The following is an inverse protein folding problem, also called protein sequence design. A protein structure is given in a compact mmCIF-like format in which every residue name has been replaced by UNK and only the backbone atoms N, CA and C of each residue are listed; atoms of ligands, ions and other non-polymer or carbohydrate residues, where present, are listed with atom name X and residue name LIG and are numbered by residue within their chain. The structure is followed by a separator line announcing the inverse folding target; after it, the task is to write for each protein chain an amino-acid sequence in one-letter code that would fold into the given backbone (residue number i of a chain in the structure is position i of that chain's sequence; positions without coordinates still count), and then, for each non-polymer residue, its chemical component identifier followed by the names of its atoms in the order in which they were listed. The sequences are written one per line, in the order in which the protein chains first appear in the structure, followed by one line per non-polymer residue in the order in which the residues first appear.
data_IF_978168213139
#
_entry.id   IF_978168213139
#
_cell.length_a   1.000
_cell.length_b   1.000
_cell.length_c   1.000
_cell.angle_alpha   90.00
_cell.angle_beta   90.00
_cell.angle_gamma   90.00
#
_symmetry.space_group_name_H-M   'P 1'
#
loop_
_entity.id
_entity.type
_entity.pdbx_description
1 polymer ?
#
# COMPACT_ATOMS: atom_id res chain seq x y z
N UNK A 1 17.69 9.08 -36.91
CA UNK A 1 17.02 10.97 -37.33
C UNK A 1 17.23 12.36 -37.24
N UNK A 2 17.99 12.81 -38.37
CA UNK A 2 18.91 13.87 -38.20
C UNK A 2 18.22 14.72 -37.49
N UNK A 3 18.71 15.95 -36.00
CA UNK A 3 18.05 16.73 -35.34
C UNK A 3 17.54 18.14 -36.49
N UNK A 4 16.37 17.86 -36.76
CA UNK A 4 16.02 19.33 -38.08
C UNK A 4 16.41 20.52 -36.37
N UNK A 5 16.98 21.33 -36.79
CA UNK A 5 17.32 22.92 -35.46
C UNK A 5 17.03 23.45 -36.41
N UNK A 6 15.66 23.95 -35.84
CA UNK A 6 14.59 25.06 -36.38
C UNK A 6 15.67 26.69 -36.15
N UNK A 7 15.16 27.53 -37.01
CA UNK A 7 15.94 28.75 -37.70
C UNK A 7 15.39 29.90 -36.36
N UNK A 8 16.14 30.63 -35.78
CA UNK A 8 15.43 31.43 -35.16
C UNK A 8 14.03 32.51 -35.15
N UNK A 9 13.93 32.64 -36.66
CA UNK A 9 12.65 33.00 -36.63
C UNK A 9 11.68 31.91 -36.55
N UNK A 10 11.70 31.08 -37.10
CA UNK A 10 11.23 29.66 -36.87
C UNK A 10 10.68 29.57 -35.53
N UNK A 11 11.29 29.78 -34.77
CA UNK A 11 10.84 29.95 -33.16
C UNK A 11 10.17 30.89 -32.87
N UNK A 12 10.68 32.24 -33.38
CA UNK A 12 9.92 33.38 -32.89
C UNK A 12 8.34 33.28 -33.40
N UNK A 13 8.01 32.76 -34.55
CA UNK A 13 6.26 32.44 -35.16
C UNK A 13 6.03 31.46 -34.41
N UNK A 14 6.34 30.24 -33.61
CA UNK A 14 5.94 29.21 -32.88
C UNK A 14 5.66 30.17 -31.62
N UNK A 15 6.37 30.24 -30.82
CA UNK A 15 6.23 30.99 -30.05
C UNK A 15 5.11 32.23 -29.74
N UNK A 16 5.05 32.73 -30.90
CA UNK A 16 3.90 34.09 -31.06
C UNK A 16 2.32 33.47 -31.13
N UNK A 17 2.68 32.06 -32.23
CA UNK A 17 1.36 31.51 -32.52
C UNK A 17 0.89 30.99 -31.00
N UNK A 18 1.84 30.10 -30.27
CA UNK A 18 1.42 29.41 -28.73
C UNK A 18 1.01 30.62 -28.03
N UNK A 19 1.32 31.57 -28.08
CA UNK A 19 0.79 32.92 -27.27
C UNK A 19 -0.36 33.13 -27.18
N UNK A 20 -0.65 33.35 -28.95
CA UNK A 20 -2.07 33.77 -29.23
C UNK A 20 -3.06 32.66 -29.42
N UNK A 21 -2.62 31.33 -29.31
CA UNK A 21 -3.55 29.72 -28.71
C UNK A 21 -3.65 29.91 -26.97
N UNK A 22 -2.95 29.96 -26.18
CA UNK A 22 -3.17 30.20 -24.90
C UNK A 22 -3.97 31.51 -24.25
N UNK A 23 -3.81 32.83 -25.31
CA UNK A 23 -4.78 34.01 -25.23
C UNK A 23 -5.90 33.51 -25.47
N UNK A 24 -6.31 32.68 -26.28
CA UNK A 24 -7.54 32.18 -27.42
C UNK A 24 -8.22 31.28 -26.12
N UNK A 25 -7.41 30.47 -25.74
CA UNK A 25 -7.79 29.46 -24.30
C UNK A 25 -8.26 30.44 -23.36
N UNK A 26 -7.51 31.16 -22.56
CA UNK A 26 -8.12 31.96 -21.86
C UNK A 26 -9.09 32.47 -21.69
N UNK A 27 -9.80 33.26 -23.23
CA UNK A 27 -10.61 33.77 -23.58
C UNK A 27 -11.95 33.00 -22.67
N UNK A 28 -11.68 31.79 -23.64
CA UNK A 28 -12.85 30.80 -23.46
C UNK A 28 -12.92 29.95 -22.38
N UNK A 29 -11.62 29.81 -21.78
CA UNK A 29 -12.43 30.04 -20.58
C UNK A 29 -13.27 30.93 -19.41
N UNK A 30 -12.70 32.28 -19.79
CA UNK A 30 -13.82 33.60 -19.12
C UNK A 30 -15.13 33.22 -19.50
N UNK A 31 -15.01 33.02 -20.69
CA UNK A 31 -16.60 32.84 -21.48
C UNK A 31 -17.34 31.98 -20.84
N UNK A 32 -16.61 30.96 -20.68
CA UNK A 32 -17.62 29.67 -19.66
C UNK A 32 -17.98 29.92 -18.52
N UNK A 33 -17.00 30.59 -17.66
CA UNK A 33 -16.96 31.07 -16.24
C UNK A 33 -18.17 31.77 -16.27
N UNK A 34 -18.56 33.29 -17.55
CA UNK A 34 -19.43 34.22 -17.47
C UNK A 34 -20.43 33.06 -17.46
N UNK A 35 -20.81 32.30 -18.59
CA UNK A 35 -21.86 31.15 -18.70
C UNK A 35 -22.47 31.26 -17.70
N UNK A 36 -21.63 30.18 -17.08
CA UNK A 36 -21.90 29.27 -15.75
C UNK A 36 -22.44 30.80 -14.19
N UNK A 37 -21.60 31.87 -14.53
CA UNK A 37 -22.23 33.17 -13.80
C UNK A 37 -23.45 32.76 -13.95
N UNK A 38 -24.26 33.28 -15.61
CA UNK A 38 -25.36 33.53 -15.85
C UNK A 38 -26.16 32.27 -15.25
N UNK A 39 -25.75 31.22 -15.69
CA UNK A 39 -26.84 30.07 -15.38
C UNK A 39 -26.77 29.98 -13.82
N UNK A 40 -26.14 30.90 -12.70
CA UNK A 40 -26.29 30.42 -11.49
C UNK A 40 -26.97 31.66 -10.95
N UNK A 41 -26.84 32.77 -11.94
CA UNK A 41 -28.26 33.81 -11.70
C UNK A 41 -29.55 33.60 -11.99
N UNK A 42 -29.67 32.64 -13.10
CA UNK A 42 -31.25 32.08 -13.40
C UNK A 42 -31.39 31.34 -12.76
N UNK A 43 -30.73 30.23 -11.71
CA UNK A 43 -31.41 29.17 -11.06
C UNK A 43 -31.62 30.14 -9.60
N UNK A 44 -30.82 31.16 -9.51
CA UNK A 44 -31.09 31.94 -8.19
C UNK A 44 -32.71 32.54 -7.94
N UNK A 45 -32.56 33.35 -9.14
CA UNK A 45 -33.50 34.04 -9.72
C UNK A 45 -35.24 33.09 -9.69
N UNK A 46 -35.13 31.72 -10.19
CA UNK A 46 -36.18 30.50 -10.70
C UNK A 46 -36.30 30.21 -9.65
N UNK A 47 -35.69 30.22 -8.15
CA UNK A 47 -35.58 29.20 -7.10
C UNK A 47 -36.09 30.22 -5.65
N UNK A 48 -35.61 31.61 -6.04
CA UNK A 48 -35.57 32.81 -5.33
C UNK A 48 -34.85 32.75 -4.22
N UNK A 49 -33.51 32.07 -4.43
CA UNK A 49 -32.04 31.96 -3.55
C UNK A 49 -31.61 33.03 -3.81
N UNK A 50 -30.75 33.21 -2.72
CA UNK A 50 -29.32 34.29 -2.85
C UNK A 50 -28.71 33.63 -3.73
N UNK A 51 -27.45 34.46 -4.68
CA UNK A 51 -26.46 34.11 -6.09
C UNK A 51 -25.44 33.61 -5.21
N UNK A 52 -24.70 33.47 -3.76
CA UNK A 52 -23.87 33.08 -3.08
C UNK A 52 -24.21 31.88 -2.81
N UNK A 53 -26.10 31.50 -2.52
CA UNK A 53 -26.03 30.37 -1.74
C UNK A 53 -25.77 28.80 -3.54
N UNK A 54 -26.99 29.21 -4.57
CA UNK A 54 -26.37 28.31 -5.71
C UNK A 54 -25.21 28.08 -5.88
N UNK A 55 -24.08 29.17 -6.16
CA UNK A 55 -22.61 29.15 -5.92
C UNK A 55 -22.07 28.26 -5.41
N UNK A 56 -22.59 28.52 -3.74
CA UNK A 56 -21.94 27.06 -3.16
C UNK A 56 -22.75 25.94 -3.05
N UNK A 57 -24.07 25.76 -4.15
CA UNK A 57 -24.08 24.21 -4.00
C UNK A 57 -23.36 23.92 -5.70
N UNK A 58 -23.02 25.02 -6.25
CA UNK A 58 -22.29 24.38 -7.81
C UNK A 58 -20.97 24.32 -7.51
N UNK A 59 -20.84 24.69 -6.73
CA UNK A 59 -19.37 24.65 -6.17
C UNK A 59 -18.14 23.45 -5.29
N UNK A 60 -19.23 23.40 -4.28
CA UNK A 60 -19.37 22.27 -3.71
C UNK A 60 -19.83 21.26 -3.71
N UNK A 61 -18.83 20.50 -4.79
CA UNK A 61 -19.66 19.36 -5.02
C UNK A 61 -20.58 18.28 -4.60
N UNK A 62 -21.78 17.85 -4.72
CA UNK A 62 -22.81 16.66 -4.63
C UNK A 62 -22.50 16.27 -3.05
N UNK A 63 -21.14 15.21 -2.88
CA UNK A 63 -21.06 14.77 -1.68
C UNK A 63 -20.55 15.08 -0.44
N UNK A 64 -20.21 16.58 -0.25
CA UNK A 64 -19.75 16.98 1.15
C UNK A 64 -20.68 17.35 1.58
N UNK A 65 -22.37 17.38 0.74
CA UNK A 65 -23.74 17.51 1.88
C UNK A 65 -24.00 15.89 2.68
N UNK A 66 -23.49 15.20 3.33
CA UNK A 66 -23.20 13.91 4.35
C UNK A 66 -23.07 13.95 5.69
N UNK A 67 -22.39 15.56 6.09
CA UNK A 67 -22.04 15.58 7.44
C UNK A 67 -21.76 16.90 7.91
N UNK A 68 -23.48 17.64 7.24
CA UNK A 68 -24.26 18.51 7.89
C UNK A 68 -24.82 17.96 9.00
N UNK A 69 -24.49 17.43 10.50
CA UNK A 69 -25.13 17.98 11.66
C UNK A 69 -26.35 18.69 11.23
N UNK A 70 -27.21 18.36 10.63
CA UNK A 70 -28.17 19.35 10.64
C UNK A 70 -28.83 19.03 12.69
N UNK A 71 -28.74 20.76 12.15
CA UNK A 71 -29.77 20.96 14.55
C UNK A 71 -30.20 19.87 14.51
N UNK A 72 -30.42 19.63 15.80
CA UNK A 72 -31.51 18.68 16.37
C UNK A 72 -32.99 19.09 15.98
N UNK A 73 -33.80 18.56 15.36
CA UNK A 73 -35.22 19.44 15.19
C UNK A 73 -35.90 18.93 16.40
N UNK A 74 -36.53 19.84 17.02
CA UNK A 74 -37.23 18.88 18.34
C UNK A 74 -38.05 18.35 17.71
N UNK A 75 -39.00 18.25 16.81
CA UNK A 75 -40.32 17.09 16.55
C UNK A 75 -39.38 15.35 16.34
N UNK A 76 -38.42 15.76 15.64
CA UNK A 76 -37.32 14.65 16.28
C UNK A 76 -36.99 13.92 17.12
N UNK A 77 -36.24 15.26 17.57
CA UNK A 77 -36.07 14.46 19.75
C UNK A 77 -37.56 13.91 20.33
N UNK A 78 -38.70 14.76 19.85
CA UNK A 78 -40.15 14.09 20.71
C UNK A 78 -40.31 13.03 19.67
N UNK A 79 -40.46 12.32 18.62
CA UNK A 79 -40.51 11.09 17.95
C UNK A 79 -39.97 10.31 18.80
N UNK A 80 -38.65 10.46 18.81
CA UNK A 80 -37.51 9.74 19.37
C UNK A 80 -37.61 9.16 20.65
N UNK A 81 -38.25 10.17 21.96
CA UNK A 81 -39.13 10.07 23.38
C UNK A 81 -40.16 9.31 22.92
N UNK A 82 -41.32 9.27 22.74
CA UNK A 82 -42.38 8.45 22.63
C UNK A 82 -42.09 7.22 21.58
N UNK A 83 -41.37 7.23 20.72
CA UNK A 83 -40.81 5.96 19.96
C UNK A 83 -40.31 4.80 21.11
N UNK A 84 -39.43 5.37 22.10
CA UNK A 84 -39.11 4.62 23.09
C UNK A 84 -39.78 4.15 24.66
N UNK A 85 -40.91 5.09 24.66
CA UNK A 85 -41.81 4.56 25.62
C UNK A 85 -43.03 3.45 25.10
N UNK A 86 -43.37 3.75 23.45
CA UNK A 86 -44.21 2.65 23.32
C UNK A 86 -43.20 1.02 23.18
N UNK A 87 -44.60 0.29 24.08
CA UNK A 87 -44.24 -1.09 23.73
C UNK A 87 -43.67 -1.85 22.40
N UNK A 88 -44.21 -1.23 21.46
CA UNK A 88 -43.66 -1.32 20.01
C UNK A 88 -42.33 -1.03 19.02
N UNK A 89 -41.61 -1.50 19.59
CA UNK A 89 -40.37 -1.17 19.47
C UNK A 89 -40.36 -1.17 18.16
N UNK A 90 -40.96 -1.90 17.48
CA UNK A 90 -40.10 -2.55 15.90
C UNK A 90 -41.51 -2.93 14.86
N UNK A 91 -41.91 -1.58 14.18
CA UNK A 91 -42.48 -1.60 13.25
C UNK A 91 -42.20 -0.10 12.62
N UNK A 92 -41.84 -0.45 10.95
CA UNK A 92 -41.16 0.58 10.14
C UNK A 92 -42.34 1.58 10.04
N UNK A 93 -41.69 2.30 8.92
CA UNK A 93 -41.88 3.36 8.28
C UNK A 93 -43.47 4.24 8.44
N UNK A 94 -44.83 3.01 8.76
CA UNK A 94 -46.08 3.78 9.23
C UNK A 94 -46.40 4.28 10.16
N UNK A 95 -45.49 3.43 11.56
CA UNK A 95 -45.62 4.10 13.29
C UNK A 95 -44.86 5.29 13.29
N UNK A 96 -44.20 6.13 12.39
CA UNK A 96 -43.74 7.66 11.99
C UNK A 96 -45.16 8.64 11.71
N UNK A 97 -46.43 7.96 10.73
CA UNK A 97 -47.40 8.61 10.72
C UNK A 97 -48.45 8.72 11.68
N UNK A 98 -48.44 7.19 12.46
CA UNK A 98 -49.61 7.11 13.79
C UNK A 98 -48.88 8.52 14.93
N UNK A 99 -47.29 7.59 15.76
CA UNK A 99 -47.04 9.39 16.48
C UNK A 99 -47.46 10.69 15.79
N UNK A 100 -47.11 11.02 14.85
CA UNK A 100 -47.59 12.13 14.28
C UNK A 100 -49.47 12.72 14.33
N UNK A 101 -50.08 11.93 13.76
CA UNK A 101 -51.55 12.00 14.59
C UNK A 101 -51.85 11.76 15.80
N UNK A 102 -51.87 11.05 16.50
CA UNK A 102 -52.07 10.81 18.07
C UNK A 102 -51.18 11.77 18.83
N UNK A 103 -50.19 12.20 18.87
CA UNK A 103 -49.10 13.10 19.97
C UNK A 103 -48.94 15.05 19.23
N UNK A 104 -49.81 14.90 18.06
CA UNK A 104 -49.48 16.58 17.47
C UNK A 104 -50.07 17.47 18.71
N UNK A 105 -51.28 17.06 19.25
CA UNK A 105 -51.93 18.00 20.58
C UNK A 105 -50.95 18.21 21.59
N UNK A 106 -49.85 17.02 22.16
CA UNK A 106 -48.93 16.81 23.07
C UNK A 106 -47.93 17.72 22.43
N UNK A 107 -47.47 17.70 21.51
CA UNK A 107 -46.37 18.38 21.22
C UNK A 107 -46.35 20.18 20.91
N UNK A 108 -48.15 19.96 20.68
CA UNK A 108 -47.87 21.56 20.80
C UNK A 108 -47.95 21.99 21.97
N UNK A 109 -48.40 21.23 23.54
CA UNK A 109 -48.61 21.56 24.67
C UNK A 109 -47.27 22.02 25.44
N UNK A 110 -46.48 20.89 25.06
CA UNK A 110 -44.70 20.84 25.69
C UNK A 110 -44.02 22.52 25.72
N UNK A 111 -43.98 22.66 27.09
CA UNK A 111 -42.99 24.01 27.46
C UNK A 111 -42.02 24.09 27.37
N UNK A 112 -41.51 25.33 27.03
CA UNK A 112 -40.28 25.71 26.77
C UNK A 112 -39.26 24.78 26.83
N UNK A 113 -39.09 24.79 28.48
CA UNK A 113 -38.06 23.81 29.63
C UNK A 113 -38.19 22.52 29.18
N UNK A 114 -38.90 21.65 29.03
CA UNK A 114 -39.07 20.18 28.76
C UNK A 114 -38.82 19.80 27.12
N UNK A 115 -38.37 21.30 26.57
CA UNK A 115 -38.06 20.79 24.62
C UNK A 115 -36.64 21.08 25.05
N UNK A 116 -36.53 21.56 26.20
CA UNK A 116 -34.66 22.00 25.98
C UNK A 116 -33.95 20.84 26.23
N UNK A 117 -34.59 19.95 26.84
CA UNK A 117 -34.27 18.45 27.77
C UNK A 117 -34.15 17.82 27.02
N UNK A 118 -35.45 17.63 26.11
CA UNK A 118 -35.62 16.57 24.90
C UNK A 118 -34.31 16.76 24.33
N UNK A 119 -33.91 17.99 23.86
CA UNK A 119 -32.82 18.05 22.76
C UNK A 119 -31.69 17.55 23.21
N UNK A 120 -31.49 18.22 24.74
CA UNK A 120 -30.20 17.71 24.97
C UNK A 120 -30.37 16.11 25.36
N UNK A 121 -31.06 15.25 25.78
CA UNK A 121 -31.15 14.30 25.81
C UNK A 121 -31.12 13.41 24.25
N UNK A 122 -31.62 13.98 23.56
CA UNK A 122 -31.39 13.57 21.91
C UNK A 122 -30.33 13.61 21.29
N UNK A 123 -29.20 14.98 21.57
CA UNK A 123 -28.08 15.00 20.97
C UNK A 123 -27.30 14.41 21.90
N UNK A 124 -27.12 14.03 22.86
CA UNK A 124 -26.23 12.53 23.75
C UNK A 124 -26.48 11.55 23.42
N UNK A 125 -27.51 10.82 23.06
CA UNK A 125 -27.91 9.57 22.55
C UNK A 125 -27.60 9.81 20.71
N UNK A 126 -27.89 10.69 20.16
CA UNK A 126 -27.43 10.53 18.67
C UNK A 126 -25.38 10.95 18.94
N UNK A 127 -24.64 11.63 19.59
CA UNK A 127 -23.25 11.39 19.80
C UNK A 127 -23.10 9.58 20.71
N UNK A 128 -23.99 9.10 21.59
CA UNK A 128 -23.60 7.71 21.83
C UNK A 128 -23.81 6.47 20.31
N UNK A 129 -24.80 7.04 20.08
CA UNK A 129 -24.85 6.09 18.64
C UNK A 129 -24.12 6.21 17.48
N UNK A 130 -23.44 7.39 16.99
CA UNK A 130 -22.48 7.95 16.56
C UNK A 130 -21.20 6.95 16.98
N UNK A 131 -21.00 7.03 17.88
CA UNK A 131 -19.64 6.00 18.87
C UNK A 131 -19.93 4.45 18.90
N UNK A 132 -21.07 4.03 19.10
CA UNK A 132 -21.58 3.05 19.56
C UNK A 132 -21.71 2.05 18.29
N UNK A 133 -21.77 2.31 17.05
CA UNK A 133 -21.95 1.62 15.58
C UNK A 133 -20.92 0.52 15.81
N UNK A 134 -21.00 -0.59 15.98
CA UNK A 134 -20.40 -1.89 15.36
C UNK A 134 -20.46 -2.03 14.06
N UNK A 135 -19.61 -1.21 13.57
CA UNK A 135 -19.05 -0.90 11.81
C UNK A 135 -18.58 -2.32 11.40
N UNK A 136 -19.27 -3.07 10.52
CA UNK A 136 -19.21 -4.78 10.04
C UNK A 136 -17.69 -4.11 8.90
N UNK A 137 -16.68 -4.79 8.85
CA UNK A 137 -15.54 -4.82 8.32
C UNK A 137 -16.31 -4.45 6.80
N UNK A 138 -17.12 -4.85 6.04
CA UNK A 138 -17.95 -4.77 4.50
C UNK A 138 -18.35 -2.73 5.06
N UNK A 139 -18.86 -2.51 5.90
CA UNK A 139 -19.11 -1.42 5.87
C UNK A 139 -17.92 -0.21 5.68
N UNK A 140 -16.54 -0.37 6.59
CA UNK A 140 -15.59 0.26 6.43
C UNK A 140 -15.25 -0.06 5.06
N UNK A 141 -14.69 -0.95 4.46
CA UNK A 141 -14.67 -0.70 3.25
C UNK A 141 -15.38 0.02 2.65
N UNK A 142 -16.79 -0.20 2.44
CA UNK A 142 -17.56 0.70 1.24
C UNK A 142 -17.07 1.80 1.31
N UNK A 143 -17.25 2.51 2.84
CA UNK A 143 -16.73 4.03 2.84
C UNK A 143 -15.82 4.22 2.21
N UNK A 144 -14.41 3.61 2.68
CA UNK A 144 -13.09 3.59 2.31
C UNK A 144 -13.30 4.29 1.03
N UNK A 145 -13.45 2.78 0.11
CA UNK A 145 -13.78 3.23 -1.68
C UNK A 145 -14.84 4.30 -1.97
N UNK A 146 -15.78 3.93 -1.25
CA UNK A 146 -16.45 5.94 -1.78
C UNK A 146 -15.64 7.09 -1.70
N UNK A 147 -15.41 7.18 -0.58
CA UNK A 147 -14.81 7.97 -0.06
C UNK A 147 -13.29 8.54 -1.18
N UNK A 148 -12.57 7.30 -1.00
CA UNK A 148 -11.22 7.27 -1.87
C UNK A 148 -11.72 7.78 -2.94
N UNK A 149 -12.68 7.30 -3.77
CA UNK A 149 -13.71 7.42 -5.37
C UNK A 149 -13.60 9.45 -5.55
N UNK A 150 -14.14 9.48 -4.67
CA UNK A 150 -15.15 10.99 -4.35
C UNK A 150 -13.68 11.49 -4.60
N UNK A 151 -12.71 11.58 -3.77
CA UNK A 151 -11.34 12.24 -3.57
C UNK A 151 -10.30 12.39 -4.78
N UNK A 152 -10.48 10.73 -5.93
CA UNK A 152 -9.75 10.64 -7.09
C UNK A 152 -10.11 11.64 -8.16
N UNK A 153 -11.87 11.86 -8.46
CA UNK A 153 -12.78 12.82 -8.90
C UNK A 153 -12.15 14.22 -8.45
N UNK A 154 -11.81 14.76 -7.61
CA UNK A 154 -11.37 16.13 -7.54
C UNK A 154 -9.88 16.19 -7.52
N UNK A 155 -9.47 15.31 -7.25
CA UNK A 155 -7.88 15.75 -8.17
C UNK A 155 -7.82 15.93 -9.47
N UNK A 156 -8.62 14.50 -10.36
CA UNK A 156 -8.46 14.45 -11.55
C UNK A 156 -9.37 15.91 -12.48
N UNK A 157 -10.09 16.64 -11.40
CA UNK A 157 -10.69 17.69 -11.52
C UNK A 157 -9.86 18.87 -11.00
N UNK A 158 -8.93 18.65 -10.32
CA UNK A 158 -7.61 19.93 -10.07
C UNK A 158 -6.90 19.95 -11.05
N UNK A 159 -5.92 18.48 -11.76
CA UNK A 159 -5.56 18.85 -12.70
C UNK A 159 -5.96 19.13 -14.37
N UNK A 160 -7.26 18.71 -14.40
CA UNK A 160 -7.48 19.42 -15.54
C UNK A 160 -8.02 21.16 -15.65
N UNK A 161 -8.22 21.83 -14.22
CA UNK A 161 -8.06 23.22 -13.95
C UNK A 161 -7.04 23.51 -14.43
N UNK A 162 -6.36 23.37 -13.61
CA UNK A 162 -4.84 24.11 -13.09
C UNK A 162 -3.55 23.83 -13.49
N UNK A 163 -3.72 22.25 -14.20
CA UNK A 163 -2.45 21.80 -14.94
C UNK A 163 -1.57 20.56 -13.76
N UNK A 164 -2.29 21.02 -12.13
CA UNK A 164 -1.28 20.60 -11.53
C UNK A 164 -1.44 18.76 -11.54
N UNK A 165 -0.18 18.42 -11.23
CA UNK A 165 0.20 16.97 -11.09
C UNK A 165 0.28 16.17 -9.71
N UNK A 166 -0.51 15.21 -9.81
CA UNK A 166 -0.80 14.31 -8.03
C UNK A 166 -0.45 13.09 -7.17
N UNK A 167 -0.32 13.02 -6.44
CA UNK A 167 -0.16 11.60 -6.17
C UNK A 167 -0.62 11.28 -4.96
N UNK A 168 -1.51 9.94 -4.76
CA UNK A 168 -2.09 9.80 -3.51
C UNK A 168 -1.93 8.61 -3.36
N UNK A 169 -1.53 8.07 -1.93
CA UNK A 169 -1.41 7.14 -1.57
C UNK A 169 -2.27 6.48 -0.16
N UNK A 170 -2.80 5.72 -0.31
CA UNK A 170 -3.81 4.90 1.16
C UNK A 170 -3.40 3.77 1.22
N UNK A 171 -3.03 3.76 2.55
CA UNK A 171 -2.82 2.33 3.24
C UNK A 171 -3.83 1.98 4.32
N UNK A 172 -3.88 0.45 4.57
CA UNK A 172 -4.28 0.56 6.03
C UNK A 172 -3.32 -0.05 7.33
N UNK A 173 -3.90 0.91 8.23
CA UNK A 173 -2.99 0.98 9.37
C UNK A 173 -3.59 -0.50 10.28
N UNK A 174 -4.24 -1.42 9.85
CA UNK A 174 -4.24 -2.77 10.95
C UNK A 174 -4.63 -3.89 10.25
N UNK A 175 -4.12 -4.89 10.33
CA UNK A 175 -4.72 -6.42 10.01
C UNK A 175 -5.92 -6.56 9.40
N UNK A 176 -7.08 -5.54 10.42
CA UNK A 176 -8.18 -5.94 10.90
C UNK A 176 -9.11 -5.50 9.37
N UNK A 177 -8.67 -4.85 8.24
CA UNK A 177 -9.74 -4.49 7.54
C UNK A 177 -9.05 -4.92 6.27
N UNK A 178 -9.63 -5.79 5.44
CA UNK A 178 -8.90 -6.18 4.09
C UNK A 178 -9.07 -5.34 3.24
N UNK A 179 -7.99 -4.36 2.89
CA UNK A 179 -8.74 -3.66 2.38
C UNK A 179 -6.84 -3.53 1.63
N UNK A 180 -6.72 -3.88 0.44
CA UNK A 180 -4.87 -3.40 -0.26
C UNK A 180 -4.71 -2.09 -0.07
N UNK A 181 -3.75 -1.47 -0.30
CA UNK A 181 -3.25 -0.59 -0.23
C UNK A 181 -3.89 0.04 -2.00
N UNK A 182 -4.34 1.68 -1.79
CA UNK A 182 -4.80 2.07 -3.06
C UNK A 182 -3.56 3.24 -3.40
N UNK A 183 -3.66 3.45 -4.67
CA UNK A 183 -3.00 4.15 -5.39
C UNK A 183 -3.33 5.10 -6.73
N UNK A 184 -3.38 6.36 -6.25
CA UNK A 184 -3.79 7.43 -7.85
C UNK A 184 -2.64 8.09 -7.67
N UNK A 185 -2.48 8.22 -9.23
CA UNK A 185 -1.42 9.08 -9.81
C UNK A 185 -2.01 9.71 -11.01
N UNK A 186 -1.31 10.77 -11.94
CA UNK A 186 -1.75 11.57 -12.58
C UNK A 186 -0.02 11.44 -13.42
N UNK A 187 -0.60 11.37 -14.48
CA UNK A 187 0.37 11.10 -15.87
C UNK A 187 2.17 11.29 -15.93
N UNK A 188 1.85 12.74 -15.22
CA UNK A 188 2.78 13.65 -15.19
C UNK A 188 4.03 12.65 -13.86
N UNK A 189 3.19 12.56 -13.01
CA UNK A 189 3.96 12.54 -11.94
C UNK A 189 4.32 10.96 -11.92
N UNK A 190 3.20 10.12 -12.55
CA UNK A 190 3.36 8.57 -12.66
C UNK A 190 4.87 8.88 -13.52
N UNK A 191 4.84 9.12 -14.71
CA UNK A 191 6.43 9.28 -15.37
C UNK A 191 7.87 9.55 -14.68
N UNK A 192 7.41 10.32 -13.73
CA UNK A 192 8.46 10.70 -12.86
C UNK A 192 8.54 9.79 -12.46
N UNK A 193 8.40 8.98 -11.45
CA UNK A 193 7.60 7.99 -10.14
C UNK A 193 8.49 6.76 -10.72
N UNK A 194 8.04 6.58 -11.59
CA UNK A 194 8.98 5.33 -12.66
C UNK A 194 10.24 6.15 -13.34
N UNK A 195 10.55 6.91 -14.10
CA UNK A 195 11.76 6.67 -14.55
C UNK A 195 12.88 7.78 -14.16
N UNK A 196 12.87 8.72 -13.36
CA UNK A 196 13.54 9.30 -12.23
C UNK A 196 13.76 8.77 -10.98
N UNK A 197 12.68 8.23 -10.36
CA UNK A 197 12.88 7.64 -8.97
C UNK A 197 13.29 6.28 -9.12
N UNK A 198 12.40 5.79 -9.96
CA UNK A 198 12.93 4.16 -10.64
C UNK A 198 11.99 3.20 -9.23
N UNK A 199 10.82 4.14 -8.91
CA UNK A 199 10.42 3.48 -7.75
C UNK A 199 8.89 3.00 -8.54
N UNK A 200 8.31 2.07 -8.46
CA UNK A 200 6.83 1.24 -8.50
C UNK A 200 6.29 1.71 -7.82
N UNK A 201 5.13 2.75 -7.51
CA UNK A 201 4.10 2.83 -7.22
C UNK A 201 2.99 1.92 -6.03
N UNK A 202 3.21 0.84 -6.82
CA UNK A 202 2.10 -0.46 -6.06
C UNK A 202 3.56 -0.88 -5.16
N UNK A 203 4.61 -1.24 -5.35
CA UNK A 203 5.35 -1.39 -4.16
C UNK A 203 5.60 -0.79 -3.31
N UNK A 204 5.92 0.93 -3.73
CA UNK A 204 5.73 1.67 -2.31
C UNK A 204 4.79 1.50 -1.61
N UNK A 205 3.65 1.80 -2.12
CA UNK A 205 2.44 1.50 -1.32
C UNK A 205 2.30 0.23 -0.55
N UNK A 206 3.02 -0.86 -1.11
CA UNK A 206 3.22 -2.17 -0.46
C UNK A 206 3.95 -1.76 1.14
N UNK A 207 4.78 -1.24 0.57
CA UNK A 207 6.23 -0.96 1.84
C UNK A 207 5.63 -0.16 2.86
N UNK A 208 4.77 0.90 2.30
CA UNK A 208 4.43 1.83 3.14
C UNK A 208 3.11 0.81 4.47
N UNK A 209 2.22 0.14 3.59
CA UNK A 209 1.12 -0.78 4.39
C UNK A 209 1.80 -1.51 5.33
N UNK A 210 2.72 -2.13 4.89
CA UNK A 210 3.91 -3.15 5.52
C UNK A 210 4.28 -1.95 6.93
N UNK A 211 4.78 -0.87 6.81
CA UNK A 211 5.56 0.53 7.78
C UNK A 211 4.08 0.58 8.55
N UNK A 212 2.85 0.73 8.25
CA UNK A 212 1.74 1.35 9.20
C UNK A 212 1.56 -0.20 9.61
N UNK A 213 1.39 -1.18 9.55
CA UNK A 213 0.94 -2.28 10.20
C UNK A 213 1.89 -2.68 11.40
N UNK A 214 3.35 -2.89 10.76
CA UNK A 214 4.55 -3.67 11.74
C UNK A 214 5.83 -2.56 12.19
N UNK A 215 5.62 -1.41 11.59
CA UNK A 215 6.72 -0.51 11.87
C UNK A 215 7.56 -0.74 10.97
N UNK A 216 8.99 -0.56 10.97
CA UNK A 216 10.18 -1.09 10.53
C UNK A 216 10.08 -2.62 9.69
N UNK A 217 9.80 -3.41 10.75
CA UNK A 217 9.86 -4.48 10.27
C UNK A 217 8.73 -4.64 9.11
N UNK A 218 7.87 -4.10 8.73
CA UNK A 218 7.01 -4.50 7.66
C UNK A 218 7.17 -3.13 6.65
N UNK A 219 8.29 -2.34 6.22
CA UNK A 219 8.73 -1.60 5.40
C UNK A 219 9.95 -2.21 4.60
N UNK A 220 10.81 -3.55 5.35
CA UNK A 220 11.56 -4.32 4.68
C UNK A 220 11.08 -5.08 4.18
N UNK A 221 10.13 -5.62 3.48
CA UNK A 221 9.80 -7.02 2.73
C UNK A 221 9.92 -7.02 1.28
N UNK A 222 11.02 -6.52 0.97
CA UNK A 222 11.84 -7.25 -0.49
C UNK A 222 11.78 -8.42 0.15
N UNK A 223 11.31 -9.86 -0.70
CA UNK A 223 11.65 -11.07 -0.72
C UNK A 223 13.11 -10.83 -1.37
N UNK A 224 13.45 -10.91 -2.26
CA UNK A 224 14.46 -10.32 -2.69
C UNK A 224 15.71 -10.53 -1.54
N UNK A 225 15.53 -9.14 -0.84
CA UNK A 225 16.59 -8.58 -0.05
C UNK A 225 16.45 -9.88 0.71
N UNK A 226 15.18 -10.68 1.48
CA UNK A 226 15.66 -11.43 2.54
C UNK A 226 16.44 -12.76 2.16
N UNK A 227 16.25 -13.08 0.97
CA UNK A 227 17.03 -14.30 0.07
C UNK A 227 18.19 -13.73 0.57
N UNK A 228 18.81 -12.47 -0.08
CA UNK A 228 20.14 -12.00 0.06
C UNK A 228 20.55 -12.22 1.63
N UNK A 229 19.91 -11.58 2.16
CA UNK A 229 20.65 -11.51 3.59
C UNK A 229 20.23 -12.58 4.33
N UNK A 230 19.72 -13.72 3.71
CA UNK A 230 19.94 -15.69 4.29
C UNK A 230 20.78 -15.81 3.27
N UNK A 231 21.36 -15.64 2.15
CA UNK A 231 22.29 -16.33 1.46
C UNK A 231 23.67 -15.69 2.53
N UNK A 232 23.99 -14.56 2.67
CA UNK A 232 24.92 -14.09 3.08
C UNK A 232 24.84 -13.79 4.57
N UNK A 233 24.64 -14.27 5.27
CA UNK A 233 24.38 -15.15 6.73
C UNK A 233 24.85 -16.52 6.76
N UNK A 234 24.09 -17.50 5.84
CA UNK A 234 24.70 -18.66 5.80
C UNK A 234 26.35 -19.18 5.20
N UNK A 235 26.30 -17.95 4.59
CA UNK A 235 27.74 -17.90 3.71
C UNK A 235 28.90 -17.43 4.78
N UNK A 236 28.89 -16.10 5.48
CA UNK A 236 29.79 -16.19 6.79
C UNK A 236 29.69 -17.65 7.74
N UNK A 237 28.77 -17.98 8.32
CA UNK A 237 28.66 -19.10 8.93
C UNK A 237 29.44 -20.45 8.32
N UNK A 238 29.41 -20.49 6.37
CA UNK A 238 30.38 -21.64 6.65
C UNK A 238 31.85 -21.08 6.14
N UNK A 239 32.20 -20.06 5.83
CA UNK A 239 33.41 -19.59 6.20
C UNK A 239 33.54 -19.12 7.15
N UNK A 240 32.98 -18.49 8.24
CA UNK A 240 33.92 -18.80 9.44
C UNK A 240 33.93 -20.02 10.17
N UNK A 241 32.97 -21.08 9.76
CA UNK A 241 33.35 -22.18 10.58
C UNK A 241 34.70 -22.68 10.18
N UNK A 242 34.46 -21.95 8.48
CA UNK A 242 36.02 -22.97 7.56
C UNK A 242 37.30 -22.38 8.63
N UNK A 243 37.04 -20.95 8.49
CA UNK A 243 38.42 -20.32 8.93
C UNK A 243 39.16 -20.31 10.70
N UNK A 244 37.38 -21.02 11.40
CA UNK A 244 37.77 -21.38 12.75
C UNK A 244 38.70 -22.89 12.72
N UNK A 245 38.01 -23.65 12.03
CA UNK A 245 38.22 -25.32 11.77
C UNK A 245 40.02 -25.49 10.86
N UNK A 246 40.13 -24.92 10.56
CA UNK A 246 41.28 -24.33 9.15
C UNK A 246 42.54 -23.67 10.23
N UNK A 247 42.23 -22.64 10.87
CA UNK A 247 43.27 -22.20 11.57
C UNK A 247 44.05 -21.02 10.57
N UNK A 248 43.16 -20.72 9.15
CA UNK A 248 43.77 -19.74 8.24
C UNK A 248 42.38 -18.54 8.39
N UNK A 249 43.09 -17.04 8.75
CA UNK A 249 41.99 -16.50 8.41
C UNK A 249 41.56 -16.10 7.04
N UNK A 250 42.74 -16.34 6.12
CA UNK A 250 42.20 -15.95 4.73
C UNK A 250 41.25 -16.71 4.26
N UNK A 251 41.34 -18.30 4.22
CA UNK A 251 40.48 -19.52 3.61
C UNK A 251 39.00 -18.81 3.69
N UNK A 252 38.45 -18.79 2.05
CA UNK A 252 37.38 -18.85 1.80
C UNK A 252 36.42 -19.87 0.99
N UNK A 253 35.36 -20.48 0.87
CA UNK A 253 34.97 -21.45 0.62
C UNK A 253 34.94 -21.26 -1.22
N UNK A 254 35.51 -22.54 -1.60
CA UNK A 254 35.62 -22.56 -2.99
C UNK A 254 34.95 -23.96 -3.85
N UNK A 255 33.09 -23.52 -3.65
CA UNK A 255 32.22 -24.96 -4.10
C UNK A 255 32.72 -25.46 -5.38
N UNK A 256 33.35 -24.68 -6.55
CA UNK A 256 33.52 -25.16 -7.92
C UNK A 256 34.86 -26.16 -7.62
N UNK A 257 35.90 -25.74 -6.53
CA UNK A 257 37.40 -26.64 -6.33
C UNK A 257 37.01 -27.02 -5.40
N UNK A 258 35.87 -27.37 -4.52
CA UNK A 258 35.78 -28.02 -3.14
C UNK A 258 36.81 -28.94 -2.66
N UNK A 259 36.47 -30.05 -3.32
CA UNK A 259 37.74 -30.96 -3.02
C UNK A 259 39.19 -31.03 -3.17
N UNK A 260 39.36 -30.31 -4.34
CA UNK A 260 40.81 -30.08 -4.05
C UNK A 260 41.54 -28.70 -3.66
N UNK A 261 40.70 -27.54 -3.11
CA UNK A 261 41.27 -26.63 -2.44
C UNK A 261 40.71 -26.76 -1.05
N UNK A 262 39.81 -27.10 -0.74
CA UNK A 262 39.28 -27.59 0.62
C UNK A 262 39.66 -28.93 1.26
N UNK A 263 38.98 -29.78 0.57
CA UNK A 263 39.30 -31.54 1.38
C UNK A 263 40.67 -31.97 1.41
N UNK A 264 41.44 -31.58 0.23
CA UNK A 264 42.59 -32.34 -0.20
C UNK A 264 43.78 -31.17 0.58
N UNK A 265 43.29 -29.75 0.93
CA UNK A 265 44.32 -29.05 1.37
C UNK A 265 43.88 -28.71 2.75
N UNK A 266 43.23 -29.14 3.08
CA UNK A 266 42.98 -28.86 4.60
C UNK A 266 42.56 -30.13 5.60
N UNK A 267 42.07 -30.76 4.60
CA UNK A 267 41.29 -32.04 5.18
C UNK A 267 40.03 -32.28 6.26
N UNK A 268 39.43 -31.12 5.58
CA UNK A 268 37.90 -30.94 6.46
C UNK A 268 37.20 -31.20 5.49
N UNK A 269 35.60 -31.64 5.61
CA UNK A 269 34.72 -31.43 5.28
C UNK A 269 33.02 -30.62 5.59
N UNK A 270 32.02 -30.58 4.60
CA UNK A 270 30.90 -30.37 5.50
C UNK A 270 30.13 -32.05 5.85
N UNK A 271 29.80 -32.07 6.85
CA UNK A 271 28.89 -32.88 7.27
C UNK A 271 27.43 -32.68 7.65
N UNK A 272 26.41 -33.64 6.82
CA UNK A 272 24.80 -33.14 7.73
C UNK A 272 24.31 -32.38 6.75
N UNK A 273 25.08 -31.98 5.56
CA UNK A 273 24.47 -31.61 4.61
C UNK A 273 22.82 -31.78 4.10
N UNK A 274 21.79 -31.09 3.51
CA UNK A 274 20.47 -31.79 3.87
C UNK A 274 20.08 -32.41 2.23
N UNK A 275 19.42 -33.30 2.35
CA UNK A 275 19.02 -33.88 0.51
C UNK A 275 18.63 -33.18 -0.04
N UNK A 276 17.65 -32.28 0.19
CA UNK A 276 16.82 -31.42 -0.17
C UNK A 276 17.43 -30.06 -0.77
N UNK A 277 18.79 -29.94 -0.15
CA UNK A 277 19.24 -28.52 -1.09
C UNK A 277 20.76 -29.05 -1.66
N UNK A 278 20.33 -29.19 -3.19
CA UNK A 278 21.97 -29.50 -4.13
C UNK A 278 23.24 -29.05 -3.54
N UNK A 279 24.30 -29.24 -3.36
CA UNK A 279 25.36 -28.80 -2.63
C UNK A 279 26.28 -28.18 -4.02
N UNK A 280 26.10 -26.76 -3.92
CA UNK A 280 26.63 -26.18 -4.86
C UNK A 280 26.85 -24.78 -4.42
N UNK A 281 27.17 -23.89 -4.83
CA UNK A 281 27.22 -22.59 -4.66
C UNK A 281 25.78 -21.68 -4.31
N UNK A 282 25.54 -21.28 -3.01
CA UNK A 282 24.05 -20.95 -2.82
C UNK A 282 23.24 -19.71 -3.92
N UNK A 283 24.09 -18.82 -4.48
CA UNK A 283 23.85 -18.02 -5.60
C UNK A 283 23.13 -18.50 -6.91
N UNK A 284 23.56 -19.99 -7.25
CA UNK A 284 23.05 -21.02 -8.59
C UNK A 284 21.98 -21.71 -8.32
N UNK A 285 21.51 -21.65 -6.74
CA UNK A 285 20.70 -22.50 -6.19
C UNK A 285 19.63 -21.40 -6.37
N UNK A 286 18.24 -21.70 -7.18
CA UNK A 286 17.07 -20.97 -7.00
C UNK A 286 15.94 -21.55 -5.74
N UNK A 287 17.09 -21.53 -4.62
CA UNK A 287 16.46 -21.77 -3.27
C UNK A 287 14.98 -21.25 -2.78
N UNK A 288 13.57 -21.85 -2.51
CA UNK A 288 12.55 -20.57 -2.09
C UNK A 288 13.24 -20.45 -0.50
N UNK A 289 13.09 -18.93 -0.08
CA UNK A 289 13.23 -19.09 1.25
C UNK A 289 13.48 -19.77 2.37
N UNK A 290 11.91 -20.53 2.63
CA UNK A 290 12.12 -21.33 3.80
C UNK A 290 13.37 -22.28 3.96
N UNK A 291 13.78 -22.96 2.34
CA UNK A 291 14.88 -23.60 2.61
C UNK A 291 16.09 -22.91 2.64
N UNK A 292 16.28 -21.65 2.81
CA UNK A 292 17.43 -20.89 3.37
C UNK A 292 17.83 -20.43 4.78
N UNK A 293 15.99 -20.56 5.50
CA UNK A 293 16.50 -20.45 6.92
C UNK A 293 16.31 -21.99 7.46
N UNK A 294 15.85 -23.03 6.88
CA UNK A 294 16.14 -24.24 7.53
C UNK A 294 17.67 -24.15 7.13
N UNK A 295 18.00 -24.20 6.09
CA UNK A 295 19.94 -24.59 6.24
C UNK A 295 20.61 -23.43 6.87
N UNK A 296 20.27 -22.39 7.67
CA UNK A 296 20.41 -21.97 8.37
C UNK A 296 20.46 -22.72 9.95
N UNK A 297 19.09 -22.50 10.06
CA UNK A 297 19.00 -23.37 11.48
C UNK A 297 19.57 -24.50 11.26
N UNK A 298 20.28 -25.37 10.58
CA UNK A 298 20.89 -26.90 10.55
C UNK A 298 22.09 -26.71 10.80
N UNK A 299 22.65 -25.35 10.22
CA UNK A 299 24.24 -24.55 10.16
C UNK A 299 24.13 -24.42 12.48
N UNK A 300 23.11 -23.65 12.43
CA UNK A 300 23.19 -23.07 14.02
C UNK A 300 22.77 -24.06 15.00
N UNK A 301 22.40 -25.34 14.85
CA UNK A 301 21.94 -26.40 15.46
C UNK A 301 22.85 -27.24 15.52
N UNK A 302 24.19 -27.08 14.75
CA UNK A 302 25.36 -27.92 14.18
C UNK A 302 25.34 -29.10 13.63
N UNK A 303 23.89 -29.88 12.75
CA UNK A 303 23.62 -30.63 12.45
C UNK A 303 24.35 -30.75 10.99
N UNK A 304 24.89 -29.68 10.08
CA UNK A 304 24.82 -29.40 9.37
C UNK A 304 26.47 -28.77 9.93
N UNK A 305 27.92 -29.13 10.04
CA UNK A 305 29.45 -28.53 10.74
C UNK A 305 30.08 -28.91 9.72
N UNK A 306 31.14 -28.32 9.64
CA UNK A 306 32.76 -28.72 9.11
C UNK A 306 33.51 -29.64 10.28
N UNK A 307 33.73 -31.16 9.55
CA UNK A 307 34.64 -31.71 10.54
C UNK A 307 35.79 -32.27 9.55
N UNK A 308 37.44 -32.30 10.84
CA UNK A 308 37.87 -32.86 10.41
C UNK A 308 38.11 -34.29 9.96
N UNK A 309 38.90 -34.72 8.58
CA UNK A 309 38.99 -35.55 8.26
C UNK A 309 40.07 -36.30 8.53
N UNK A 310 40.12 -38.06 8.81
CA UNK A 310 41.15 -38.81 9.82
C UNK A 310 41.94 -39.03 8.07
N UNK A 311 43.37 -39.56 8.24
CA UNK A 311 44.62 -39.62 7.24
C UNK A 311 43.61 -41.10 6.52
N UNK A 312 42.88 -41.91 6.90
CA UNK A 312 42.50 -43.19 6.81
C UNK A 312 40.62 -42.75 5.91
N UNK A 313 39.96 -41.76 6.47
CA UNK A 313 38.46 -41.55 5.62
C UNK A 313 39.27 -40.68 4.46
N UNK A 314 39.97 -39.87 4.63
CA UNK A 314 40.69 -39.16 3.32
C UNK A 314 41.06 -39.97 2.39
N UNK A 315 42.17 -40.66 2.73
CA UNK A 315 42.20 -42.11 2.11
C UNK A 315 41.15 -43.04 0.98
N UNK A 316 40.46 -43.38 2.31
CA UNK A 316 39.28 -44.33 1.56
C UNK A 316 38.33 -43.20 0.19
N UNK A 317 38.52 -41.72 0.75
CA UNK A 317 37.88 -41.20 -0.18
C UNK A 317 38.69 -40.59 -1.61
N UNK A 318 39.75 -40.49 -1.26
CA UNK A 318 40.56 -40.29 -2.70
C UNK A 318 40.59 -41.73 -3.86
N UNK A 319 40.51 -42.58 -3.06
CA UNK A 319 40.03 -43.73 -3.86
C UNK A 319 38.94 -43.84 -5.10
N UNK A 320 37.72 -43.71 -4.23
CA UNK A 320 36.47 -43.44 -4.71
C UNK A 320 36.53 -42.47 -5.46
N UNK A 321 37.23 -41.45 -5.47
CA UNK A 321 37.02 -40.37 -6.52
C UNK A 321 37.75 -40.51 -7.81
N UNK A 322 39.07 -41.38 -7.73
CA UNK A 322 40.00 -41.41 -8.49
C UNK A 322 39.37 -42.81 -9.27
N UNK A 323 38.29 -43.78 -8.45
CA UNK A 323 37.42 -44.77 -9.28
C UNK A 323 36.50 -43.86 -10.26
N UNK A 324 35.92 -42.95 -9.47
CA UNK A 324 34.57 -41.82 -10.30
C UNK A 324 35.29 -41.46 -11.44
N UNK A 325 36.36 -40.87 -11.48
CA UNK A 325 37.59 -40.44 -12.57
C UNK A 325 38.02 -40.87 -13.53
N UNK A 326 38.38 -42.67 -13.04
CA UNK A 326 38.15 -43.46 -14.54
C UNK A 326 36.85 -44.16 -14.76
N UNK A 327 36.14 -44.26 -13.93
CA UNK A 327 34.46 -43.97 -14.93
C UNK A 327 34.60 -43.35 -15.53
N UNK A 328 34.41 -42.14 -15.76
CA UNK A 328 34.17 -41.23 -16.26
C UNK A 328 32.93 -40.38 -15.81
N UNK A 329 32.36 -40.56 -14.56
CA UNK A 329 31.09 -39.93 -13.92
C UNK A 329 31.70 -38.69 -13.32
N UNK A 330 32.78 -37.79 -13.20
CA UNK A 330 33.56 -36.92 -12.75
C UNK A 330 34.18 -36.41 -14.12
N UNK A 331 34.40 -34.84 -14.72
CA UNK A 331 34.95 -34.28 -15.15
C UNK A 331 36.09 -33.44 -14.15
N UNK A 332 37.38 -33.97 -14.58
CA UNK A 332 38.75 -33.51 -13.87
C UNK A 332 38.32 -31.62 -14.40
N UNK A 333 37.54 -30.82 -13.33
CA UNK A 333 38.11 -29.49 -13.51
C UNK A 333 39.36 -28.90 -13.74
N UNK A 334 40.17 -28.85 -14.93
CA UNK A 334 41.42 -28.41 -14.75
C UNK A 334 41.44 -26.82 -14.80
N UNK A 335 41.82 -25.83 -14.24
CA UNK A 335 42.70 -25.05 -14.70
C UNK A 335 42.80 -24.59 -16.28
N UNK A 336 41.73 -23.49 -16.69
CA UNK A 336 42.61 -22.27 -17.77
C UNK A 336 43.57 -21.87 -17.55
N UNK A 337 44.89 -22.18 -17.34
CA UNK A 337 46.15 -21.63 -17.36
C UNK A 337 46.20 -20.09 -18.42
#
# INVERSE_FOLDING_TARGET
RPKVTMSKEARATLTAGRRAKSRQFKVALDEAWNQLGDATKTIASAHHKSIRHVQNELYIGHGILRSRCTKPNMWNAFCWKKNQDSENRNQGRDTLKQLVREHKDEYSALSKEEREVLLKEYADWTKMKTTGTRTSTKSKIIDITQTLKAVENELNSLRCRTGAETILYTTRGSTNLPLRGVTFTTEGVEHFMHSVMSIDNQDLVSKMEGFAIQGIKGAAKNHQDRVSDARSAIHEIINSGLRKITGDPRVNMQWTHYFRNIIQRYQVMIVGWPDNISFVNLSKVSSALPELERLFDLWDTRITCWKTLTDEEFTKMCQERNEKLKSGEIEDIRRRT
#
